data_IF_376226115194
#
_entry.id   IF_376226115194
#
_cell.length_a   1.000
_cell.length_b   1.000
_cell.length_c   1.000
_cell.angle_alpha   90.00
_cell.angle_beta   90.00
_cell.angle_gamma   90.00
#
_symmetry.space_group_name_H-M   'P 1'
#
loop_
_entity.id
_entity.type
_entity.pdbx_description
1 polymer ?
#
# COMPACT_ATOMS: atom_id res chain seq x y z
N UNK A 1 -1.07 -15.45 14.40
CA UNK A 1 -1.36 -15.08 15.93
C UNK A 1 -2.27 -16.52 16.55
N UNK A 2 -1.13 -16.87 17.57
CA UNK A 2 -2.00 -18.21 18.44
C UNK A 2 -2.24 -17.52 19.96
N UNK A 3 -2.86 -18.40 20.95
CA UNK A 3 -3.62 -18.04 21.98
C UNK A 3 -2.63 -19.38 22.75
N UNK A 4 -2.17 -18.83 23.43
CA UNK A 4 -0.94 -19.81 24.57
C UNK A 4 -1.67 -19.33 25.94
N UNK A 5 -2.58 -20.70 26.58
CA UNK A 5 -2.98 -20.45 27.70
C UNK A 5 -3.73 -18.83 27.89
N UNK A 6 -4.55 -18.83 27.34
CA UNK A 6 -5.78 -17.85 27.37
C UNK A 6 -5.31 -16.51 27.05
N UNK A 7 -3.55 -16.13 26.56
CA UNK A 7 -3.31 -15.10 25.91
C UNK A 7 -3.03 -14.87 24.88
N UNK A 8 -2.98 -13.90 24.24
CA UNK A 8 -2.61 -13.72 22.89
C UNK A 8 -0.96 -13.90 22.93
N UNK A 9 -0.86 -14.34 21.81
CA UNK A 9 0.86 -14.29 21.70
C UNK A 9 1.39 -13.70 20.35
N UNK A 10 2.04 -12.97 20.14
CA UNK A 10 2.37 -12.56 19.09
C UNK A 10 4.07 -13.19 18.80
N UNK A 11 4.37 -13.39 17.44
CA UNK A 11 5.75 -13.89 17.10
C UNK A 11 6.41 -13.07 15.95
N UNK A 12 7.39 -12.41 15.88
CA UNK A 12 7.53 -11.47 14.67
C UNK A 12 8.77 -13.04 14.08
N UNK A 13 7.65 -12.84 12.71
CA UNK A 13 8.15 -14.09 11.83
C UNK A 13 8.84 -13.57 10.48
N UNK A 14 9.11 -12.02 10.09
CA UNK A 14 9.78 -11.72 9.67
C UNK A 14 9.88 -9.86 9.30
N UNK A 15 10.89 -9.41 8.85
CA UNK A 15 11.31 -7.90 9.44
C UNK A 15 11.67 -8.23 7.76
N UNK A 16 10.75 -6.70 6.61
CA UNK A 16 10.56 -6.21 5.21
C UNK A 16 11.12 -4.98 5.07
N UNK A 17 11.74 -4.11 4.16
CA UNK A 17 11.83 -3.23 3.80
C UNK A 17 10.71 -2.37 3.36
N UNK A 18 10.48 -1.54 3.38
CA UNK A 18 9.31 -0.58 2.70
C UNK A 18 9.65 0.23 1.57
N UNK A 19 11.29 0.09 1.47
CA UNK A 19 11.70 1.39 0.34
C UNK A 19 12.91 0.37 -0.07
N UNK A 20 13.30 0.79 -1.19
CA UNK A 20 14.17 0.81 -2.01
C UNK A 20 15.53 0.58 -0.82
N UNK A 21 17.00 0.23 -1.53
CA UNK A 21 18.30 0.41 -0.16
C UNK A 21 18.76 1.75 -0.40
N UNK A 22 18.78 2.22 -1.39
CA UNK A 22 19.14 3.06 -1.80
C UNK A 22 18.54 4.74 -1.17
N UNK A 23 17.30 4.31 -0.74
CA UNK A 23 16.26 5.19 -0.32
C UNK A 23 15.95 5.06 1.14
N UNK A 24 16.72 4.16 2.16
CA UNK A 24 16.20 4.08 2.88
C UNK A 24 16.46 5.59 4.38
N UNK A 25 16.91 6.62 4.30
CA UNK A 25 17.80 7.09 5.04
C UNK A 25 16.72 8.16 5.18
N UNK A 26 15.68 8.92 4.34
CA UNK A 26 14.30 9.64 5.13
C UNK A 26 13.30 9.45 4.30
N UNK A 27 12.59 8.07 4.73
CA UNK A 27 11.33 7.63 4.61
C UNK A 27 10.92 7.30 5.94
N UNK A 28 9.76 7.41 6.11
CA UNK A 28 8.77 6.56 6.85
C UNK A 28 7.32 6.39 6.25
N UNK A 29 6.74 4.82 6.40
CA UNK A 29 6.06 3.93 6.46
C UNK A 29 4.99 4.67 6.91
N UNK A 30 3.84 5.45 6.51
CA UNK A 30 2.62 5.76 6.55
C UNK A 30 1.66 5.42 6.75
N UNK A 31 1.46 4.44 5.40
CA UNK A 31 0.17 3.58 5.73
C UNK A 31 0.17 2.30 5.42
N UNK A 32 -0.87 1.10 5.98
CA UNK A 32 -0.78 -0.11 5.87
C UNK A 32 -1.75 -0.67 5.70
N UNK A 33 -2.10 -1.12 4.61
CA UNK A 33 -3.63 -1.84 3.72
C UNK A 33 -3.23 -2.96 3.01
N UNK A 34 -4.23 -4.21 3.72
CA UNK A 34 -4.47 -5.80 3.00
C UNK A 34 -5.14 -5.63 1.96
N UNK A 35 -5.28 -6.09 0.58
CA UNK A 35 -6.21 -6.34 -0.96
C UNK A 35 -7.48 -7.00 0.13
N UNK A 36 -8.35 -6.59 -0.49
CA UNK A 36 -9.78 -7.57 0.42
C UNK A 36 -9.66 -8.86 0.32
N UNK A 37 -8.86 -9.92 -0.67
CA UNK A 37 -8.55 -10.81 -0.59
C UNK A 37 -7.51 -11.49 -0.14
N UNK A 38 -6.85 -10.67 0.59
CA UNK A 38 -5.96 -10.77 1.47
C UNK A 38 -4.64 -11.66 0.87
N UNK A 39 -4.37 -11.19 -0.54
CA UNK A 39 -3.45 -11.72 -1.21
C UNK A 39 -2.47 -10.61 -1.27
N UNK A 40 -2.24 -9.84 -0.96
CA UNK A 40 -1.30 -8.16 -1.36
C UNK A 40 -1.59 -7.48 0.60
N UNK A 41 -0.17 -6.96 0.52
CA UNK A 41 -0.23 -5.63 1.35
C UNK A 41 0.23 -4.42 0.66
N UNK A 42 0.16 -3.29 1.07
CA UNK A 42 -0.14 -2.43 0.35
C UNK A 42 1.03 -1.06 1.42
N UNK A 43 1.63 -0.44 1.53
CA UNK A 43 2.49 0.77 2.58
C UNK A 43 2.35 1.32 1.68
N UNK A 44 2.16 2.59 2.09
CA UNK A 44 2.64 3.77 1.65
C UNK A 44 4.14 4.52 1.98
N UNK A 45 5.11 5.34 1.50
CA UNK A 45 6.06 5.67 1.96
C UNK A 45 6.66 7.45 1.78
N UNK A 46 6.04 8.20 2.91
CA UNK A 46 5.75 9.48 3.12
C UNK A 46 7.08 10.23 2.73
N UNK A 47 8.41 9.96 2.87
CA UNK A 47 9.26 11.12 2.76
C UNK A 47 9.63 10.30 1.23
N UNK A 48 9.87 9.17 1.42
CA UNK A 48 10.13 8.23 -0.25
C UNK A 48 9.01 8.88 -1.32
N UNK A 49 8.07 9.03 -1.30
CA UNK A 49 7.21 9.52 -2.38
C UNK A 49 6.45 8.39 -3.06
N UNK A 50 6.91 7.32 -2.15
CA UNK A 50 6.48 5.75 -3.24
C UNK A 50 5.34 5.02 -2.63
N UNK A 51 5.21 4.56 -3.48
CA UNK A 51 3.73 2.83 -2.96
C UNK A 51 4.67 1.78 -3.46
N UNK A 52 5.19 0.96 -2.00
CA UNK A 52 5.34 -0.85 -2.08
C UNK A 52 4.48 -1.76 -1.63
N UNK A 53 4.43 -2.39 -2.77
CA UNK A 53 3.42 -3.70 -2.82
C UNK A 53 4.12 -5.32 -2.20
N UNK A 54 3.64 -5.94 -1.48
CA UNK A 54 3.63 -7.10 -1.47
C UNK A 54 2.83 -8.32 -2.06
N UNK A 55 3.74 -9.16 -1.92
CA UNK A 55 2.02 -10.66 -1.99
C UNK A 55 2.86 -11.16 -0.99
N UNK A 56 1.73 -12.16 -0.81
CA UNK A 56 1.46 -13.04 0.70
C UNK A 56 1.16 -14.33 0.55
N UNK A 57 2.27 -14.66 1.53
CA UNK A 57 1.89 -16.46 1.27
C UNK A 57 1.47 -16.41 1.93
N UNK A 58 -0.13 -17.16 1.11
CA UNK A 58 -1.36 -17.77 2.21
C UNK A 58 -1.24 -18.84 3.35
N UNK A 59 0.42 -19.97 2.94
CA UNK A 59 0.62 -20.83 4.58
C UNK A 59 1.56 -20.36 5.52
N UNK A 60 2.62 -19.54 5.12
CA UNK A 60 3.27 -18.85 5.89
C UNK A 60 3.08 -17.90 6.41
N UNK A 61 2.25 -16.50 5.60
CA UNK A 61 2.02 -15.29 5.77
C UNK A 61 3.31 -14.57 5.32
N UNK A 62 4.33 -14.86 4.77
CA UNK A 62 5.49 -14.23 4.71
C UNK A 62 5.10 -13.00 3.26
N UNK A 63 6.36 -11.96 3.33
CA UNK A 63 5.96 -11.12 2.10
C UNK A 63 6.71 -11.46 1.19
N UNK A 64 6.87 -10.93 0.06
CA UNK A 64 7.94 -10.94 -1.45
C UNK A 64 7.34 -9.64 -1.82
N UNK A 65 7.99 -8.92 -1.74
CA UNK A 65 8.16 -7.63 -2.04
C UNK A 65 8.31 -7.40 -3.86
N UNK A 66 6.78 -7.06 -4.48
CA UNK A 66 6.55 -7.18 -5.84
C UNK A 66 7.27 -5.77 -6.71
N UNK A 67 7.21 -4.27 -5.97
CA UNK A 67 7.74 -3.20 -6.47
C UNK A 67 7.61 -2.39 -5.38
N UNK A 68 8.69 -1.51 -5.55
CA UNK A 68 8.56 0.08 -4.55
C UNK A 68 8.73 0.69 -5.73
N UNK A 69 7.53 2.11 -5.68
CA UNK A 69 7.87 2.91 -6.86
C UNK A 69 6.84 4.09 -6.86
N UNK A 70 7.48 5.48 -7.59
CA UNK A 70 6.83 6.45 -7.18
C UNK A 70 5.35 6.79 -7.55
N UNK A 71 4.79 7.56 -6.45
CA UNK A 71 3.61 7.49 -6.67
C UNK A 71 2.93 9.11 -7.76
N UNK A 72 3.27 9.76 -8.11
CA UNK A 72 3.70 10.69 -8.67
C UNK A 72 2.53 11.72 -8.00
N UNK A 73 3.59 12.31 -6.81
CA UNK A 73 3.00 13.04 -5.67
C UNK A 73 3.76 13.31 -4.84
N UNK A 74 3.67 14.01 -3.73
CA UNK A 74 4.46 14.44 -2.56
C UNK A 74 3.62 13.38 -1.28
N UNK A 75 4.59 12.99 -0.20
CA UNK A 75 4.01 12.79 1.03
C UNK A 75 2.21 12.19 1.20
N UNK A 76 2.83 10.64 0.46
CA UNK A 76 1.61 9.68 0.42
C UNK A 76 1.16 9.17 1.85
N UNK A 77 -0.07 9.66 2.31
CA UNK A 77 -0.03 9.13 3.71
C UNK A 77 -1.37 8.26 3.69
N UNK A 78 -1.84 8.21 2.78
CA UNK A 78 -2.70 6.61 2.43
C UNK A 78 -2.38 6.10 1.31
N UNK A 79 -2.52 4.76 1.13
CA UNK A 79 -3.01 4.09 -0.61
C UNK A 79 -3.52 3.00 -0.55
N UNK A 80 -4.33 2.68 -1.41
CA UNK A 80 -5.69 1.47 -1.25
C UNK A 80 -5.54 0.78 -2.73
N UNK A 81 -5.33 -0.65 -2.66
CA UNK A 81 -6.05 -1.14 -3.98
C UNK A 81 -7.07 -1.54 -3.80
N UNK A 82 -7.95 -1.22 -5.20
CA UNK A 82 -9.34 -1.60 -5.48
C UNK A 82 -9.26 -3.01 -4.86
N UNK A 83 -10.58 -3.48 -5.06
CA UNK A 83 -11.08 -5.39 -4.92
C UNK A 83 -10.76 -5.52 -6.24
N UNK A 84 -10.70 -5.18 -7.42
CA UNK A 84 -10.36 -5.80 -8.22
C UNK A 84 -8.58 -6.44 -8.76
N UNK A 85 -7.99 -5.49 -6.75
CA UNK A 85 -6.11 -6.00 -7.49
C UNK A 85 -5.98 -5.29 -8.79
N UNK A 86 -6.66 -4.64 -9.74
CA UNK A 86 -5.80 -3.55 -10.78
C UNK A 86 -5.62 -2.55 -10.39
N UNK A 87 -6.51 -1.93 -9.55
CA UNK A 87 -6.28 -0.39 -9.86
C UNK A 87 -5.74 0.07 -8.48
N UNK A 88 -5.10 1.30 -7.96
CA UNK A 88 -4.68 1.72 -6.73
C UNK A 88 -4.78 3.55 -6.55
N UNK A 89 -5.37 3.55 -5.65
CA UNK A 89 -5.36 5.11 -5.38
C UNK A 89 -3.74 5.35 -4.41
N UNK A 90 -3.57 6.40 -4.52
CA UNK A 90 -2.82 7.47 -3.33
C UNK A 90 -3.14 8.31 -3.09
N UNK A 91 -2.95 8.89 -1.87
CA UNK A 91 -3.67 10.15 -1.35
C UNK A 91 -2.33 11.12 -0.95
N UNK A 92 -1.59 11.99 -1.49
CA UNK A 92 -0.86 13.25 -1.72
C UNK A 92 -0.61 13.83 -0.61
N UNK A 93 -1.04 13.70 0.32
CA UNK A 93 -0.97 15.00 1.67
C UNK A 93 -0.32 16.58 1.02
N UNK A 94 1.26 16.27 1.02
CA UNK A 94 1.54 17.65 0.61
C UNK A 94 1.14 18.37 -1.22
N UNK A 95 1.20 17.48 -1.66
CA UNK A 95 0.97 18.22 -3.10
C UNK A 95 -0.50 18.16 -3.35
N UNK A 96 -1.36 17.91 -2.52
CA UNK A 96 -2.71 18.26 -2.34
C UNK A 96 -3.43 17.24 -3.73
N UNK A 97 -3.20 15.91 -3.53
CA UNK A 97 -3.44 15.41 -4.47
C UNK A 97 -4.29 14.07 -4.23
N UNK A 98 -4.83 13.11 -4.98
CA UNK A 98 -4.98 11.37 -5.47
C UNK A 98 -4.48 11.78 -6.71
N UNK A 99 -3.65 10.51 -6.88
CA UNK A 99 -3.63 9.64 -8.03
C UNK A 99 -3.76 8.51 -8.48
N UNK A 100 -3.89 8.07 -9.67
CA UNK A 100 -4.86 6.21 -9.73
C UNK A 100 -3.42 5.59 -9.98
N UNK A 101 -3.39 4.63 -10.39
CA UNK A 101 -2.96 4.03 -10.99
C UNK A 101 -3.72 2.21 -11.56
N UNK A 102 -3.16 1.70 -12.47
CA UNK A 102 -3.27 0.11 -12.81
C UNK A 102 -1.95 -0.28 -12.49
N UNK A 103 -2.23 -1.33 -11.88
CA UNK A 103 -1.50 -1.96 -11.27
C UNK A 103 -1.06 -3.62 -12.04
N UNK A 104 0.08 -4.01 -12.40
CA UNK A 104 0.75 -5.11 -12.86
C UNK A 104 1.15 -5.98 -11.91
N UNK A 105 0.68 -6.80 -11.15
CA UNK A 105 1.62 -7.56 -9.68
C UNK A 105 2.58 -8.31 -10.56
N UNK A 106 2.41 -9.35 -11.84
CA UNK A 106 3.06 -10.07 -12.02
C UNK A 106 4.41 -9.79 -13.36
N UNK A 107 4.08 -8.37 -13.45
CA UNK A 107 5.49 -7.78 -13.80
C UNK A 107 6.49 -6.94 -13.04
N UNK A 108 5.55 -6.01 -11.55
CA UNK A 108 5.99 -5.55 -10.74
C UNK A 108 6.08 -3.66 -10.96
N UNK A 109 4.99 -3.92 -12.12
CA UNK A 109 4.84 -1.97 -12.50
C UNK A 109 3.33 -1.64 -11.87
N UNK A 110 3.24 -0.35 -11.88
CA UNK A 110 1.96 0.66 -11.92
C UNK A 110 2.40 1.77 -12.83
N UNK A 111 1.15 1.71 -13.72
CA UNK A 111 0.98 2.85 -14.35
C UNK A 111 -0.44 4.05 -14.30
N UNK A 112 0.26 5.25 -13.96
CA UNK A 112 -0.90 6.62 -13.76
C UNK A 112 -1.97 6.17 -14.51
N UNK A 113 -3.33 6.72 -14.44
CA UNK A 113 -4.13 6.58 -15.33
C UNK A 113 -4.79 8.38 -15.11
N UNK A 114 -4.40 8.88 -16.13
CA UNK A 114 -4.99 10.08 -16.32
C UNK A 114 -3.94 11.08 -14.89
N UNK A 115 -4.73 12.39 -15.13
CA UNK A 115 -3.84 13.58 -14.47
C UNK A 115 -4.16 13.31 -12.58
N UNK A 116 -3.85 13.65 -11.92
CA UNK A 116 -3.76 14.07 -11.06
C UNK A 116 -5.46 14.82 -10.30
N UNK A 117 -5.85 14.22 -8.89
CA UNK A 117 -7.20 14.88 -8.92
C UNK A 117 -6.40 15.70 -7.73
N UNK A 118 -7.29 17.00 -7.71
CA UNK A 118 -7.28 18.14 -6.43
C UNK A 118 -7.81 17.35 -5.71
N UNK A 119 -7.47 17.65 -3.91
CA UNK A 119 -8.12 17.17 -2.75
C UNK A 119 -7.26 17.70 -1.78
N UNK A 120 -7.47 18.68 -1.01
CA UNK A 120 -6.90 19.36 -0.13
C UNK A 120 -6.74 18.56 1.12
N UNK A 121 -5.12 18.44 1.31
CA UNK A 121 -4.56 17.58 2.23
C UNK A 121 -5.19 16.13 2.67
N UNK A 122 -5.32 15.05 1.41
CA UNK A 122 -5.71 14.17 1.78
C UNK A 122 -5.37 12.72 3.18
N UNK A 123 -5.78 12.47 3.67
CA UNK A 123 -5.67 11.63 4.44
C UNK A 123 -6.05 10.07 4.89
N UNK A 124 -6.82 9.56 4.29
CA UNK A 124 -6.97 8.65 4.57
C UNK A 124 -8.67 8.39 3.30
N UNK A 125 -8.39 7.07 3.14
CA UNK A 125 -9.04 6.03 2.11
C UNK A 125 -9.88 4.91 1.89
N UNK A 126 -10.67 4.62 2.25
CA UNK A 126 -11.93 3.58 2.29
C UNK A 126 -12.13 3.23 1.09
N UNK A 127 -12.46 1.63 0.41
CA UNK A 127 -13.36 1.08 0.08
C UNK A 127 -14.79 0.73 0.56
N UNK A 128 -15.53 1.04 -0.33
CA UNK A 128 -16.98 0.95 0.26
C UNK A 128 -17.48 0.52 -0.91
N UNK A 129 -18.55 -1.07 -0.71
CA UNK A 129 -19.01 -1.36 -2.34
C UNK A 129 -20.56 -0.67 -1.60
N UNK A 130 -21.19 -0.38 -2.50
CA UNK A 130 -22.51 0.34 -2.86
C UNK A 130 -23.47 -0.87 -3.08
N UNK A 131 -24.19 -1.45 -2.27
CA UNK A 131 -25.52 -2.69 -2.31
C UNK A 131 -25.84 -2.21 -3.63
N UNK A 132 -26.09 -3.20 -4.67
CA UNK A 132 -27.22 -2.68 -5.82
C UNK A 132 -28.79 -2.98 -5.11
N UNK A 133 -29.65 -2.21 -5.07
CA UNK A 133 -31.29 -2.10 -4.82
C UNK A 133 -31.94 -3.12 -5.64
#
# INVERSE_FOLDING_TARGET
YEEKKGNPFFEKIQRISTVNDYHASNSAASALNLSEDFQYLISSNAGDNSVVMYKIDQKTGLLTKLFCLPISGEYPKDAMLFPDNRHLVSLNHESNTMTFFTVHPDTGLIVMNGPEIKVDQPNCVIFHRLEEE
#
